data_IF_581600129381
#
_entry.id   IF_581600129381
#
_cell.length_a   1.000
_cell.length_b   1.000
_cell.length_c   1.000
_cell.angle_alpha   90.00
_cell.angle_beta   90.00
_cell.angle_gamma   90.00
#
_symmetry.space_group_name_H-M   'P 1'
#
loop_
_entity.id
_entity.type
_entity.pdbx_description
1 polymer ?
#
# COMPACT_ATOMS: atom_id res chain seq x y z
N UNK A 1 -22.04 -15.98 3.59
CA UNK A 1 -21.10 -15.88 4.72
C UNK A 1 -20.07 -14.71 4.07
N UNK A 2 -19.75 -13.52 4.25
CA UNK A 2 -19.61 -12.85 3.57
C UNK A 2 -17.84 -12.76 4.49
N UNK A 3 -17.01 -13.79 4.10
CA UNK A 3 -15.52 -13.91 4.28
C UNK A 3 -14.64 -12.41 5.14
N UNK A 4 -14.39 -11.64 6.29
CA UNK A 4 -14.15 -10.72 6.39
C UNK A 4 -12.54 -11.11 6.46
N UNK A 5 -11.58 -10.55 5.59
CA UNK A 5 -10.48 -10.59 5.63
C UNK A 5 -9.91 -8.93 4.90
N UNK A 6 -8.99 -8.71 5.38
CA UNK A 6 -8.77 -7.36 4.89
C UNK A 6 -8.52 -6.12 6.18
N UNK A 7 -7.78 -5.09 5.60
CA UNK A 7 -7.79 -3.79 6.43
C UNK A 7 -8.77 -2.95 6.13
N UNK A 8 -9.70 -2.76 7.14
CA UNK A 8 -11.09 -1.48 6.66
C UNK A 8 -11.14 -0.64 7.50
N UNK A 9 -11.50 0.97 7.02
CA UNK A 9 -11.51 1.95 7.46
C UNK A 9 -12.92 2.09 8.46
N UNK A 10 -13.29 1.93 9.50
CA UNK A 10 -14.51 1.83 10.37
C UNK A 10 -14.62 3.90 10.20
N UNK A 11 -15.75 3.71 9.41
CA UNK A 11 -16.71 4.86 9.26
C UNK A 11 -17.85 5.09 10.29
N UNK A 12 -17.96 4.07 11.02
CA UNK A 12 -19.26 4.63 11.69
C UNK A 12 -19.39 3.00 12.44
N UNK A 13 -19.72 3.44 13.69
CA UNK A 13 -20.59 2.07 15.23
C UNK A 13 -21.54 2.42 15.35
N UNK A 14 -22.58 1.68 14.77
CA UNK A 14 -23.49 2.07 15.49
C UNK A 14 -23.55 1.60 17.32
N UNK A 15 -24.32 2.88 17.56
CA UNK A 15 -25.08 2.72 19.41
C UNK A 15 -25.16 1.08 19.40
N UNK A 16 -24.12 1.00 20.41
CA UNK A 16 -24.13 -0.43 21.32
C UNK A 16 -23.39 -1.02 20.57
N UNK A 17 -22.46 -1.37 19.97
CA UNK A 17 -21.05 -1.73 19.60
C UNK A 17 -20.09 -0.18 19.85
N UNK A 18 -18.68 -1.20 20.06
CA UNK A 18 -17.19 -0.02 20.14
C UNK A 18 -16.16 -0.77 19.85
N UNK A 19 -15.75 -0.05 19.43
CA UNK A 19 -13.64 -0.81 18.99
C UNK A 19 -13.19 -0.58 19.83
N UNK A 20 -12.67 -2.15 20.53
CA UNK A 20 -11.46 -1.78 21.68
C UNK A 20 -9.93 -2.24 21.00
N UNK A 21 -9.19 -2.26 21.21
CA UNK A 21 -7.82 -2.61 20.98
C UNK A 21 -7.32 -3.66 22.11
N UNK A 22 -7.61 -4.86 21.41
CA UNK A 22 -6.94 -6.35 22.09
C UNK A 22 -5.62 -6.93 21.84
N UNK A 23 -4.99 -6.60 23.20
CA UNK A 23 -3.52 -7.09 23.01
C UNK A 23 -2.16 -5.94 22.80
N UNK A 24 -1.49 -6.47 22.86
CA UNK A 24 -0.21 -5.57 22.78
C UNK A 24 0.25 -4.70 21.08
N UNK A 25 -0.52 -5.22 20.30
CA UNK A 25 -0.46 -5.12 18.67
C UNK A 25 -1.91 -3.78 19.00
N UNK A 26 -0.88 -2.71 18.30
CA UNK A 26 -1.53 -1.55 18.23
C UNK A 26 -2.48 -1.32 17.09
N UNK A 27 -2.37 -2.47 15.56
CA UNK A 27 -3.16 -2.72 14.56
C UNK A 27 -4.24 -3.84 14.81
N UNK A 28 -4.15 -4.50 16.24
CA UNK A 28 -5.54 -5.31 16.28
C UNK A 28 -6.21 -4.94 17.44
N UNK A 29 -7.78 -4.34 16.31
CA UNK A 29 -8.74 -3.65 16.98
C UNK A 29 -9.87 -4.54 16.33
N UNK A 30 -10.63 -4.64 17.90
CA UNK A 30 -12.20 -5.39 18.00
C UNK A 30 -13.51 -5.22 18.36
N UNK A 31 -14.19 -5.41 17.40
CA UNK A 31 -15.41 -4.80 17.34
C UNK A 31 -16.58 -5.87 18.52
N UNK A 32 -16.22 -4.87 20.13
CA UNK A 32 -17.19 -5.24 20.78
C UNK A 32 -18.50 -5.29 21.16
N UNK A 33 -19.26 -5.54 22.14
CA UNK A 33 -20.35 -5.45 22.50
C UNK A 33 -20.50 -4.40 23.66
N UNK A 34 -21.10 -3.31 23.61
CA UNK A 34 -21.15 -1.99 24.89
C UNK A 34 -22.41 -2.21 25.80
N UNK A 35 -23.15 -3.30 25.43
CA UNK A 35 -24.40 -3.73 26.31
C UNK A 35 -24.65 -5.23 26.25
N UNK A 36 -25.01 -5.67 27.00
CA UNK A 36 -26.13 -6.86 26.58
C UNK A 36 -27.11 -6.92 25.68
N UNK A 37 -27.12 -7.94 24.67
CA UNK A 37 -28.41 -7.95 23.87
C UNK A 37 -28.03 -9.12 23.34
N UNK A 38 -29.16 -9.77 22.59
CA UNK A 38 -29.15 -11.18 21.50
C UNK A 38 -28.13 -11.51 20.41
N UNK A 39 -27.99 -12.53 20.16
CA UNK A 39 -27.39 -12.79 18.74
C UNK A 39 -27.86 -12.09 17.82
N UNK A 40 -29.25 -11.94 17.82
CA UNK A 40 -29.64 -11.77 16.60
C UNK A 40 -29.61 -9.65 16.38
N UNK A 41 -30.05 -9.00 17.70
CA UNK A 41 -29.69 -7.87 17.38
C UNK A 41 -27.94 -7.31 17.26
N UNK A 42 -26.93 -8.44 17.78
CA UNK A 42 -25.55 -8.25 17.46
C UNK A 42 -25.66 -8.38 16.06
N UNK A 43 -26.14 -9.55 15.00
CA UNK A 43 -26.03 -9.36 13.67
C UNK A 43 -26.55 -8.69 13.45
N UNK A 44 -27.52 -8.23 13.14
CA UNK A 44 -28.62 -6.57 12.73
C UNK A 44 -27.52 -5.42 12.95
N UNK A 45 -26.83 -5.28 14.26
CA UNK A 45 -26.12 -3.77 14.55
C UNK A 45 -24.88 -3.99 13.36
N UNK A 46 -23.95 -5.37 13.78
CA UNK A 46 -22.84 -5.79 12.71
C UNK A 46 -23.06 -4.99 11.11
N UNK A 47 -24.55 -5.59 10.62
CA UNK A 47 -24.83 -5.07 9.55
C UNK A 47 -24.80 -3.67 9.26
N UNK A 48 -25.04 -2.52 10.21
CA UNK A 48 -25.26 -1.66 10.31
C UNK A 48 -23.27 -0.76 10.42
N UNK A 49 -22.25 -1.74 10.88
CA UNK A 49 -21.12 -0.92 10.77
C UNK A 49 -20.46 -0.47 9.35
N UNK A 50 -20.14 0.77 8.88
CA UNK A 50 -19.72 1.21 7.74
C UNK A 50 -18.87 1.15 7.53
N UNK A 51 -17.93 0.27 6.67
CA UNK A 51 -16.80 0.13 6.83
C UNK A 51 -16.35 0.81 5.05
N UNK A 52 -14.80 1.36 5.23
CA UNK A 52 -14.62 1.56 3.72
C UNK A 52 -13.13 1.30 3.45
N UNK A 53 -13.10 0.56 1.91
CA UNK A 53 -11.80 0.31 2.19
C UNK A 53 -11.52 -1.09 1.62
N UNK A 54 -12.96 -1.88 1.40
CA UNK A 54 -12.37 -3.34 1.00
C UNK A 54 -13.14 -3.84 -0.08
N UNK A 55 -13.97 -3.34 -1.11
CA UNK A 55 -14.90 -3.51 -1.78
C UNK A 55 -14.85 -2.38 -3.10
N UNK A 56 -13.77 -1.11 -2.66
CA UNK A 56 -13.90 -0.44 -3.68
C UNK A 56 -12.38 -0.15 -4.59
N UNK A 57 -11.39 -1.43 -4.39
CA UNK A 57 -10.46 -1.44 -5.34
C UNK A 57 -10.13 -2.42 -6.47
N UNK A 58 -11.00 -3.82 -6.01
CA UNK A 58 -11.29 -4.81 -6.68
C UNK A 58 -11.62 -4.11 -8.54
N UNK A 59 -12.12 -3.42 -8.56
CA UNK A 59 -13.13 -2.58 -10.06
C UNK A 59 -12.54 -1.65 -9.84
N UNK A 60 -11.10 -0.91 -9.93
CA UNK A 60 -11.07 0.23 -10.43
C UNK A 60 -9.48 -0.25 -11.80
N UNK A 61 -9.41 0.66 -12.43
CA UNK A 61 -8.39 0.26 -13.35
C UNK A 61 -6.95 0.48 -12.78
N UNK A 62 -6.01 -0.34 -13.39
CA UNK A 62 -4.64 -0.17 -12.93
C UNK A 62 -4.10 1.00 -12.77
N UNK A 63 -3.29 1.32 -11.79
CA UNK A 63 -2.97 2.73 -11.40
C UNK A 63 -1.89 2.64 -12.22
N UNK A 64 -1.47 3.73 -12.79
CA UNK A 64 -0.54 4.33 -14.02
C UNK A 64 0.39 4.58 -13.38
N UNK A 65 2.01 3.79 -13.75
CA UNK A 65 3.06 4.48 -13.72
C UNK A 65 3.12 6.05 -13.65
N UNK A 66 3.49 6.73 -12.94
CA UNK A 66 4.00 7.95 -13.42
C UNK A 66 5.77 8.31 -12.39
N UNK A 67 6.37 9.27 -12.95
CA UNK A 67 7.35 10.19 -12.89
C UNK A 67 7.43 11.37 -12.37
N UNK A 68 7.61 12.29 -11.36
CA UNK A 68 7.56 13.43 -10.95
C UNK A 68 8.26 14.34 -12.06
N UNK A 69 9.37 14.20 -12.89
CA UNK A 69 9.99 14.64 -14.39
C UNK A 69 9.26 13.81 -15.59
N UNK A 70 9.52 14.68 -16.58
CA UNK A 70 9.28 13.69 -17.80
C UNK A 70 10.56 12.54 -17.96
N UNK A 71 10.03 11.70 -17.65
CA UNK A 71 10.90 10.82 -18.17
C UNK A 71 11.05 9.82 -19.52
N UNK A 72 12.48 10.36 -20.15
CA UNK A 72 12.75 9.88 -21.28
C UNK A 72 13.72 8.34 -21.51
N UNK A 73 14.56 8.77 -22.60
CA UNK A 73 15.11 7.56 -22.97
C UNK A 73 16.39 7.39 -21.96
N UNK A 74 16.74 8.83 -21.95
CA UNK A 74 18.22 8.64 -21.28
C UNK A 74 17.75 8.34 -19.08
N UNK A 75 16.63 8.63 -18.92
CA UNK A 75 16.38 8.26 -17.60
C UNK A 75 16.32 6.63 -17.33
N UNK A 76 15.56 6.27 -18.35
CA UNK A 76 15.07 5.13 -18.99
C UNK A 76 16.94 4.37 -18.26
N UNK A 77 17.53 4.56 -19.50
CA UNK A 77 18.43 3.95 -19.49
C UNK A 77 19.52 4.07 -18.55
N UNK A 78 19.62 5.09 -17.84
CA UNK A 78 20.41 5.42 -15.99
C UNK A 78 19.63 4.55 -15.27
N UNK A 79 18.34 4.55 -15.40
CA UNK A 79 17.60 3.57 -13.97
C UNK A 79 17.77 2.02 -14.33
N UNK A 80 17.86 1.13 -15.36
CA UNK A 80 18.26 0.24 -16.23
C UNK A 80 19.82 0.03 -15.29
N UNK A 81 20.53 0.81 -16.21
CA UNK A 81 22.40 0.64 -15.56
C UNK A 81 22.48 0.92 -14.31
N UNK A 82 22.26 1.77 -13.26
CA UNK A 82 21.99 1.77 -12.35
C UNK A 82 21.36 0.43 -11.22
N UNK A 83 20.80 -0.11 -12.04
CA UNK A 83 19.29 -1.21 -10.92
C UNK A 83 18.86 -0.38 -9.96
N UNK A 84 18.20 0.87 -10.15
CA UNK A 84 17.53 1.66 -8.44
C UNK A 84 16.44 2.77 -9.73
N UNK A 85 15.17 2.88 -9.07
CA UNK A 85 14.57 4.10 -9.48
C UNK A 85 13.77 4.45 -8.49
N UNK A 86 14.08 5.53 -7.64
CA UNK A 86 13.41 6.14 -6.42
C UNK A 86 12.18 6.73 -6.45
N UNK A 87 11.76 7.66 -7.37
CA UNK A 87 11.08 8.91 -7.67
C UNK A 87 9.97 8.45 -8.29
N UNK A 88 9.49 7.11 -8.61
CA UNK A 88 8.04 5.99 -9.31
C UNK A 88 6.98 6.59 -8.55
N UNK A 89 5.60 6.96 -9.08
CA UNK A 89 4.61 6.65 -8.55
C UNK A 89 3.62 5.85 -9.40
N UNK A 90 2.88 4.90 -8.54
CA UNK A 90 1.55 4.39 -9.13
C UNK A 90 0.11 5.76 -8.51
N UNK A 91 0.06 6.59 -9.88
CA UNK A 91 -1.26 6.94 -9.50
C UNK A 91 -2.80 6.07 -10.44
N UNK A 92 -3.81 6.30 -9.51
CA UNK A 92 -5.02 6.12 -9.70
C UNK A 92 -5.83 7.28 -9.97
N UNK A 93 -6.94 6.81 -10.57
CA UNK A 93 -7.94 7.92 -11.42
C UNK A 93 -8.34 8.50 -10.58
N UNK A 94 -8.41 8.59 -9.41
CA UNK A 94 -9.26 9.85 -8.75
C UNK A 94 -7.86 10.62 -8.08
N UNK A 95 -6.61 10.42 -8.89
CA UNK A 95 -5.23 11.24 -8.48
C UNK A 95 -4.65 11.21 -7.74
N UNK A 96 -5.28 10.01 -6.82
CA UNK A 96 -4.45 9.39 -5.50
C UNK A 96 -3.28 8.67 -6.07
N UNK A 97 -2.05 8.58 -4.95
CA UNK A 97 -1.34 8.05 -5.50
C UNK A 97 -0.23 7.23 -4.48
N UNK A 98 0.34 6.46 -4.95
CA UNK A 98 1.29 5.72 -4.01
C UNK A 98 2.70 5.95 -4.14
N UNK A 99 3.79 6.11 -3.38
CA UNK A 99 5.12 6.13 -3.80
C UNK A 99 5.69 5.34 -4.05
N UNK A 100 6.77 4.37 -5.37
CA UNK A 100 7.43 3.60 -5.48
C UNK A 100 8.76 3.08 -5.48
N UNK A 101 9.41 2.91 -5.19
CA UNK A 101 11.32 2.59 -5.44
C UNK A 101 11.00 1.22 -6.29
N UNK A 102 11.96 1.08 -7.09
CA UNK A 102 12.06 0.18 -7.94
C UNK A 102 13.87 -0.21 -8.06
N UNK A 103 14.02 -1.36 -7.69
CA UNK A 103 15.36 -1.78 -6.99
C UNK A 103 15.53 -3.05 -7.93
N UNK A 104 16.73 -3.37 -8.73
CA UNK A 104 17.33 -4.77 -9.36
C UNK A 104 17.87 -6.15 -7.96
N UNK A 105 17.55 -7.05 -8.33
CA UNK A 105 18.02 -7.90 -6.43
C UNK A 105 19.88 -7.76 -6.76
N UNK A 106 20.25 -7.43 -7.65
CA UNK A 106 21.58 -7.14 -7.57
C UNK A 106 22.05 -5.80 -6.66
N UNK A 107 21.06 -4.97 -7.19
CA UNK A 107 21.15 -3.24 -6.50
C UNK A 107 20.75 -3.55 -4.79
N UNK A 108 20.21 -4.00 -4.52
CA UNK A 108 19.29 -4.31 -3.30
C UNK A 108 20.54 -5.32 -2.57
N UNK A 109 21.03 -5.75 -2.81
CA UNK A 109 21.66 -7.09 -2.06
C UNK A 109 22.97 -6.03 -1.76
N UNK A 110 23.56 -5.19 -2.98
CA UNK A 110 24.67 -4.15 -2.66
C UNK A 110 24.37 -3.12 -1.59
N UNK A 111 23.39 -2.49 -1.71
CA UNK A 111 22.66 -1.51 -1.03
C UNK A 111 22.66 -1.96 0.58
N UNK A 112 21.72 -3.42 0.77
CA UNK A 112 21.64 -3.83 2.24
C UNK A 112 23.04 -3.99 2.91
N UNK A 113 24.06 -4.55 2.03
CA UNK A 113 25.66 -4.68 2.82
C UNK A 113 26.39 -3.84 2.98
N UNK A 114 25.96 -2.44 2.79
CA UNK A 114 26.59 -1.18 2.96
C UNK A 114 25.57 -0.57 3.93
N UNK A 115 24.62 -0.30 4.17
CA UNK A 115 23.93 -0.44 5.29
C UNK A 115 24.16 -0.92 6.28
N UNK A 116 24.21 -2.56 6.26
CA UNK A 116 24.84 -3.03 7.33
C UNK A 116 26.31 -2.89 7.85
N UNK A 117 27.13 -2.06 6.45
CA UNK A 117 28.25 -1.81 7.13
C UNK A 117 28.23 -0.51 8.35
N UNK A 118 27.35 0.04 8.03
CA UNK A 118 27.24 1.48 9.14
C UNK A 118 26.04 0.60 10.34
N UNK A 119 25.85 -0.52 10.18
CA UNK A 119 25.22 -0.95 11.27
C UNK A 119 23.80 -0.92 11.06
N UNK A 120 22.94 -0.62 10.12
CA UNK A 120 21.79 -0.55 9.73
C UNK A 120 21.39 -1.91 8.62
N UNK A 121 21.36 -2.86 9.22
CA UNK A 121 21.53 -3.90 8.51
C UNK A 121 19.85 -3.86 7.46
N UNK A 122 19.07 -3.09 7.35
CA UNK A 122 17.83 -3.18 6.84
C UNK A 122 17.50 -1.84 5.58
N UNK A 123 17.10 -2.03 4.98
CA UNK A 123 16.16 -1.12 4.08
C UNK A 123 14.49 -0.95 4.08
N UNK A 124 13.87 0.17 4.30
CA UNK A 124 12.94 0.65 4.38
C UNK A 124 11.81 1.81 3.39
N UNK A 125 12.18 1.58 2.14
CA UNK A 125 11.65 1.94 1.40
C UNK A 125 10.00 1.89 1.24
N UNK A 126 9.16 2.83 0.83
CA UNK A 126 7.66 2.56 0.64
C UNK A 126 7.59 2.41 -0.70
N UNK A 127 6.80 1.24 -0.95
CA UNK A 127 6.37 0.63 -2.31
C UNK A 127 7.67 0.10 -2.66
N UNK A 128 8.47 -0.29 -1.95
CA UNK A 128 9.83 -1.38 -2.86
C UNK A 128 9.15 -2.37 -3.61
N UNK A 129 9.40 -2.25 -4.67
CA UNK A 129 9.74 -3.43 -5.34
C UNK A 129 10.60 -3.92 -6.03
N UNK A 130 10.84 -5.35 -6.05
CA UNK A 130 12.16 -5.59 -7.24
C UNK A 130 11.97 -6.57 -8.15
N UNK A 131 12.20 -6.41 -8.96
CA UNK A 131 11.96 -6.53 -10.06
C UNK A 131 13.83 -6.99 -10.98
N UNK A 132 13.55 -7.61 -12.41
CA UNK A 132 15.07 -8.04 -12.54
C UNK A 132 15.63 -7.07 -13.44
N UNK A 133 15.27 -6.38 -13.92
CA UNK A 133 15.60 -4.93 -14.82
C UNK A 133 14.65 -4.01 -14.85
N UNK A 134 15.31 -2.84 -14.46
CA UNK A 134 14.42 -1.83 -13.97
C UNK A 134 14.17 -0.90 -15.12
N UNK A 135 13.35 -1.45 -16.06
CA UNK A 135 12.91 -0.98 -17.32
C UNK A 135 11.39 -0.63 -17.49
N UNK A 136 11.06 0.09 -18.36
CA UNK A 136 9.54 0.94 -18.12
C UNK A 136 8.68 -0.20 -18.39
N UNK A 137 8.76 -1.24 -19.15
CA UNK A 137 7.69 -2.05 -19.35
C UNK A 137 7.99 -3.18 -18.30
N UNK A 138 9.09 -3.53 -17.21
CA UNK A 138 8.83 -4.58 -16.10
C UNK A 138 8.38 -3.75 -15.00
N UNK A 139 8.34 -2.65 -14.60
CA UNK A 139 8.03 -1.66 -13.97
C UNK A 139 6.48 -1.50 -14.00
N UNK A 140 5.94 -1.33 -15.34
CA UNK A 140 4.60 -0.92 -15.44
C UNK A 140 3.75 -2.47 -15.23
N UNK A 141 4.48 -3.49 -16.16
CA UNK A 141 4.04 -4.85 -15.64
C UNK A 141 3.83 -5.15 -14.18
N UNK A 142 5.00 -5.05 -13.16
CA UNK A 142 4.88 -4.95 -11.90
C UNK A 142 3.79 -4.20 -11.13
N UNK A 143 3.25 -3.03 -11.69
CA UNK A 143 2.51 -2.48 -11.17
C UNK A 143 1.11 -3.16 -11.17
N UNK A 144 0.69 -3.46 -12.65
CA UNK A 144 -0.26 -3.98 -12.99
C UNK A 144 -0.28 -5.33 -12.24
N UNK A 145 0.57 -6.08 -12.16
CA UNK A 145 0.09 -7.62 -11.30
C UNK A 145 0.03 -7.37 -9.77
N UNK A 146 0.90 -6.82 -9.26
CA UNK A 146 0.51 -6.02 -7.76
C UNK A 146 -0.43 -5.58 -7.51
N UNK A 147 -1.10 -4.40 -8.40
CA UNK A 147 -2.56 -4.21 -8.26
C UNK A 147 -3.53 -5.47 -8.34
N UNK A 148 -3.57 -6.62 -8.99
CA UNK A 148 -4.44 -7.57 -8.75
C UNK A 148 -4.24 -8.48 -7.79
N UNK A 149 -3.18 -8.48 -7.09
CA UNK A 149 -2.65 -9.30 -5.79
C UNK A 149 -3.03 -8.63 -4.70
N UNK A 150 -3.87 -7.10 -4.43
CA UNK A 150 -3.86 -6.28 -3.55
C UNK A 150 -2.87 -5.68 -2.73
N UNK A 151 -1.53 -5.55 -3.57
CA UNK A 151 -0.50 -5.22 -2.69
C UNK A 151 -0.56 -3.62 -2.23
N UNK A 152 -1.07 -2.73 -3.05
CA UNK A 152 -1.48 -1.61 -2.79
C UNK A 152 -2.24 -1.14 -1.92
N UNK A 153 -3.21 -1.93 -1.28
CA UNK A 153 -4.63 -1.99 -0.75
C UNK A 153 -4.00 -1.58 1.07
N UNK A 154 -2.92 -1.99 1.46
CA UNK A 154 -2.06 -2.08 2.50
C UNK A 154 -1.85 -0.57 2.59
N UNK A 155 -1.97 0.88 1.75
CA UNK A 155 -0.97 1.96 1.42
C UNK A 155 -2.02 2.66 1.77
N UNK A 156 -1.78 3.69 2.43
CA UNK A 156 -2.46 4.99 2.44
C UNK A 156 -1.79 5.85 1.40
N UNK A 157 -2.98 6.16 0.67
CA UNK A 157 -2.71 6.78 -0.66
C UNK A 157 -2.73 8.77 -0.60
N UNK A 158 -1.99 9.31 -0.79
CA UNK A 158 -1.45 10.40 -1.15
C UNK A 158 -2.18 11.46 -1.97
N UNK A 159 -3.15 12.55 -2.04
CA UNK A 159 -3.42 13.33 -2.76
C UNK A 159 -1.70 13.17 -4.36
N UNK A 160 -2.26 14.09 -5.20
CA UNK A 160 -1.52 14.27 -6.47
C UNK A 160 -0.74 15.56 -6.07
N UNK A 161 0.58 15.66 -6.17
CA UNK A 161 1.38 16.86 -6.11
C UNK A 161 1.68 16.76 -4.33
N UNK A 162 1.89 15.64 -3.54
CA UNK A 162 2.21 15.60 -2.15
C UNK A 162 3.92 15.65 -2.47
N UNK A 163 4.83 16.19 -1.93
CA UNK A 163 6.40 16.12 -2.27
C UNK A 163 6.44 14.87 -1.01
N UNK A 164 6.79 14.28 -0.94
CA UNK A 164 7.74 13.24 0.23
C UNK A 164 7.89 14.11 1.16
N UNK A 165 7.91 14.00 2.60
CA UNK A 165 8.59 15.44 3.38
C UNK A 165 10.10 14.72 3.77
N UNK A 166 10.34 13.55 3.01
CA UNK A 166 11.79 12.82 3.09
C UNK A 166 12.70 13.66 1.99
N UNK A 167 12.36 14.38 1.21
CA UNK A 167 13.24 14.68 0.10
C UNK A 167 12.65 16.50 0.02
#
# INVERSE_FOLDING_TARGET
MKEFGGAYLVECIPEGLRVEQRGDRLAHLEIMLDRSMTLDEYNELLGQVKLSGGEQQMKTAPPKLMFELPFGERDAFEAESKGFLGDARAQYSDGSCIPLTFYTTTRIAQDLQEEARWGRPYIAEPGLIVVENVTLEQMETAVAELHKEGFFDRFVRLPSGTKDPRF
#
